data_IF_325731052085
#
_entry.id   IF_325731052085
#
_cell.length_a   1.000
_cell.length_b   1.000
_cell.length_c   1.000
_cell.angle_alpha   90.00
_cell.angle_beta   90.00
_cell.angle_gamma   90.00
#
_symmetry.space_group_name_H-M   'P 1'
#
loop_
_entity.id
_entity.type
_entity.pdbx_description
1 polymer ?
#
# COMPACT_ATOMS: atom_id res chain seq x y z
N UNK A 1 -15.03 -5.32 3.71
CA UNK A 1 -14.31 -6.48 3.07
C UNK A 1 -13.09 -6.78 4.09
N UNK A 2 -12.81 -8.19 4.10
CA UNK A 2 -11.57 -8.49 5.08
C UNK A 2 -10.96 -9.54 3.65
N UNK A 3 -9.50 -8.84 4.18
CA UNK A 3 -8.19 -9.17 3.00
C UNK A 3 -7.84 -10.38 3.99
N UNK A 4 -6.90 -11.27 2.99
CA UNK A 4 -5.95 -11.99 3.25
C UNK A 4 -4.75 -11.42 3.45
N UNK A 5 -4.15 -10.46 2.71
CA UNK A 5 -2.49 -9.72 2.56
C UNK A 5 -3.25 -8.19 2.43
N UNK A 6 -2.31 -7.50 3.03
CA UNK A 6 -2.53 -6.05 2.71
C UNK A 6 -0.79 -5.60 2.88
N UNK A 7 -0.95 -4.69 1.62
CA UNK A 7 0.25 -4.77 1.29
C UNK A 7 0.56 -2.88 1.12
N UNK A 8 1.81 -2.56 1.55
CA UNK A 8 1.76 -0.94 1.56
C UNK A 8 3.20 -0.50 1.17
N UNK A 9 3.16 0.28 0.69
CA UNK A 9 3.80 1.00 -0.40
C UNK A 9 4.00 2.25 -0.32
N UNK A 10 5.30 3.18 -0.58
CA UNK A 10 5.82 4.89 0.16
C UNK A 10 4.70 5.37 -1.07
N UNK A 11 5.15 4.89 -2.23
CA UNK A 11 5.11 5.39 -4.06
C UNK A 11 4.17 4.19 -4.32
N UNK A 12 3.36 4.77 -5.27
CA UNK A 12 2.85 3.78 -6.50
C UNK A 12 3.80 3.30 -7.09
N UNK A 13 3.90 1.41 -7.83
CA UNK A 13 5.25 1.02 -7.87
C UNK A 13 5.98 0.48 -7.24
N UNK A 14 6.08 0.84 -5.63
CA UNK A 14 6.81 0.34 -4.62
C UNK A 14 6.51 -1.18 -4.55
N UNK A 15 5.14 -1.46 -4.39
CA UNK A 15 4.73 -3.04 -4.05
C UNK A 15 5.29 -4.30 -5.13
N UNK A 16 4.49 -3.09 -6.46
CA UNK A 16 4.87 -3.95 -7.89
C UNK A 16 6.11 -4.04 -8.25
N UNK A 17 7.29 -3.57 -8.04
CA UNK A 17 8.76 -3.27 -8.13
C UNK A 17 8.95 -4.64 -7.38
N UNK A 18 8.78 -4.52 -5.80
CA UNK A 18 8.96 -5.25 -4.67
C UNK A 18 8.33 -7.25 -4.72
N UNK A 19 7.18 -7.18 -4.85
CA UNK A 19 6.25 -8.28 -4.56
C UNK A 19 5.48 -8.72 -5.63
N UNK A 20 5.61 -8.20 -6.59
CA UNK A 20 4.63 -8.45 -7.59
C UNK A 20 4.17 -10.23 -7.89
N UNK A 21 5.26 -10.75 -7.79
CA UNK A 21 5.45 -12.13 -8.17
C UNK A 21 4.51 -12.82 -7.14
N UNK A 22 5.00 -12.61 -5.74
CA UNK A 22 4.39 -13.63 -4.41
C UNK A 22 2.82 -12.88 -4.46
N UNK A 23 2.38 -11.49 -5.07
CA UNK A 23 0.83 -10.98 -4.82
C UNK A 23 0.19 -12.00 -5.87
N UNK A 24 1.19 -12.28 -6.46
CA UNK A 24 0.23 -12.87 -8.31
C UNK A 24 0.02 -14.62 -7.79
N UNK A 25 0.58 -15.04 -7.11
CA UNK A 25 1.10 -15.93 -6.72
C UNK A 25 -0.27 -16.60 -5.81
N UNK A 26 -0.15 -15.99 -4.31
CA UNK A 26 -1.07 -15.52 -3.20
C UNK A 26 -2.67 -15.12 -4.04
N UNK A 27 -3.06 -14.70 -5.26
CA UNK A 27 -4.44 -14.06 -6.15
C UNK A 27 -4.60 -15.87 -6.60
N UNK A 28 -3.80 -16.34 -6.95
CA UNK A 28 -4.00 -17.50 -7.98
C UNK A 28 -4.61 -18.97 -6.96
N UNK A 29 -3.74 -18.47 -5.58
CA UNK A 29 -4.20 -19.62 -4.94
C UNK A 29 -5.47 -19.17 -3.83
N UNK A 30 -6.35 -17.87 -4.35
CA UNK A 30 -7.74 -17.41 -3.95
C UNK A 30 -7.46 -16.43 -2.72
N UNK A 31 -6.47 -15.99 -2.36
CA UNK A 31 -6.07 -14.97 -1.30
C UNK A 31 -6.46 -13.77 -1.74
N UNK A 32 -7.33 -12.95 -1.19
CA UNK A 32 -7.77 -11.66 -1.28
C UNK A 32 -6.61 -10.23 -1.21
N UNK A 33 -6.29 -9.58 -1.88
CA UNK A 33 -4.97 -8.68 -1.71
C UNK A 33 -5.38 -7.74 -2.14
N UNK A 34 -5.25 -6.33 -1.06
CA UNK A 34 -5.02 -5.00 -1.14
C UNK A 34 -4.11 -4.52 -1.21
N UNK A 35 -3.41 -3.37 -1.79
CA UNK A 35 -2.16 -2.66 -1.91
C UNK A 35 -2.45 -1.27 -1.28
N UNK A 36 -1.94 -0.66 -0.47
CA UNK A 36 -2.30 0.94 -0.17
C UNK A 36 -0.91 1.56 -0.28
N UNK A 37 -1.04 2.59 -1.56
CA UNK A 37 0.16 3.55 -1.16
C UNK A 37 -0.08 4.91 -0.57
N UNK A 38 1.00 5.22 -0.07
CA UNK A 38 0.85 6.07 1.29
C UNK A 38 1.16 7.76 0.52
N UNK A 39 1.52 7.48 -0.65
CA UNK A 39 1.52 8.37 -1.53
C UNK A 39 1.38 8.44 -2.91
N UNK A 40 1.04 9.94 -3.67
CA UNK A 40 1.08 9.86 -4.97
C UNK A 40 1.75 9.50 -5.53
N UNK A 41 3.64 9.94 -5.07
CA UNK A 41 4.76 10.17 -5.88
C UNK A 41 4.86 11.41 -6.88
N UNK A 42 4.04 12.30 -6.32
CA UNK A 42 4.10 14.00 -6.70
C UNK A 42 5.89 14.53 -6.92
N UNK A 43 6.78 13.85 -6.36
CA UNK A 43 8.03 14.06 -6.74
C UNK A 43 8.50 13.39 -7.62
N UNK A 44 7.90 12.51 -7.81
CA UNK A 44 8.41 11.49 -8.97
C UNK A 44 8.59 12.10 -10.26
N UNK A 45 9.88 12.17 -10.71
CA UNK A 45 10.57 12.54 -11.99
C UNK A 45 9.95 11.72 -13.45
N UNK A 46 8.65 10.89 -13.12
CA UNK A 46 8.50 10.33 -14.39
C UNK A 46 6.80 10.68 -14.61
N UNK A 47 6.58 11.45 -15.30
CA UNK A 47 4.56 11.43 -15.78
C UNK A 47 4.47 12.45 -14.78
N UNK A 48 3.22 12.54 -14.77
CA UNK A 48 2.28 13.60 -13.84
C UNK A 48 1.92 12.66 -12.78
N UNK A 49 1.40 13.21 -11.84
CA UNK A 49 0.44 12.39 -10.75
C UNK A 49 -0.39 11.73 -11.74
N UNK A 50 -1.21 12.51 -12.33
CA UNK A 50 -2.68 11.63 -12.65
C UNK A 50 -1.97 10.38 -13.74
N UNK A 51 -1.01 10.34 -14.62
CA UNK A 51 -0.96 9.15 -15.14
C UNK A 51 0.09 8.58 -13.88
N UNK A 52 0.77 8.22 -13.26
CA UNK A 52 0.75 7.47 -12.19
C UNK A 52 -0.40 6.98 -11.74
N UNK A 53 -1.54 7.40 -11.14
CA UNK A 53 -2.80 6.93 -10.47
C UNK A 53 -3.17 6.16 -11.21
N UNK A 54 -3.22 6.38 -12.90
CA UNK A 54 -3.87 5.47 -14.21
C UNK A 54 -2.68 4.32 -14.13
N UNK A 55 -1.82 4.40 -13.99
CA UNK A 55 -0.88 3.58 -14.22
C UNK A 55 -0.88 2.54 -12.77
N UNK A 56 -1.23 3.17 -11.91
CA UNK A 56 -1.62 2.04 -10.58
C UNK A 56 -3.04 1.70 -10.52
N UNK A 57 -3.87 2.30 -11.27
CA UNK A 57 -4.91 1.53 -10.90
C UNK A 57 -4.84 0.22 -11.99
N UNK A 58 -4.38 0.54 -13.50
CA UNK A 58 -4.26 -0.26 -14.71
C UNK A 58 -3.14 -1.57 -14.17
N UNK A 59 -2.15 -1.38 -13.04
CA UNK A 59 -1.42 -2.70 -12.94
C UNK A 59 -2.21 -3.31 -11.87
N UNK A 60 -3.29 -2.93 -10.79
CA UNK A 60 -3.77 -3.48 -9.97
C UNK A 60 -5.16 -4.45 -10.78
N UNK A 61 -5.43 -4.14 -11.60
CA UNK A 61 -6.20 -4.83 -12.33
C UNK A 61 -6.03 -5.87 -13.47
N UNK A 62 -4.64 -5.90 -13.92
CA UNK A 62 -3.69 -6.71 -14.05
C UNK A 62 -3.59 -8.19 -12.97
N UNK A 63 -2.94 -7.67 -11.72
CA UNK A 63 -2.25 -8.14 -10.91
C UNK A 63 -3.73 -8.91 -10.23
N UNK A 64 -5.18 -8.36 -10.15
CA UNK A 64 -6.35 -9.02 -9.68
C UNK A 64 -6.37 -8.22 -8.31
N UNK A 65 -5.62 -7.39 -7.92
CA UNK A 65 -6.07 -7.16 -6.70
C UNK A 65 -7.07 -6.64 -6.75
N UNK A 66 -7.86 -7.15 -5.10
CA UNK A 66 -8.92 -7.02 -5.01
C UNK A 66 -9.12 -5.25 -4.37
N UNK A 67 -8.42 -4.37 -3.49
CA UNK A 67 -8.34 -3.20 -3.21
C UNK A 67 -6.85 -2.35 -3.56
N UNK A 68 -7.25 -1.52 -4.08
CA UNK A 68 -6.02 -0.39 -3.93
C UNK A 68 -6.26 1.18 -3.39
N UNK A 69 -5.92 1.43 -2.97
CA UNK A 69 -6.27 2.78 -1.88
C UNK A 69 -4.90 3.60 -2.13
N UNK A 70 -5.05 4.97 -1.98
CA UNK A 70 -3.88 6.02 -1.77
C UNK A 70 -4.28 7.11 -0.67
N UNK A 71 -3.03 6.61 0.78
CA UNK A 71 -3.45 7.78 1.82
C UNK A 71 -3.43 8.99 1.64
N UNK A 72 -2.54 9.59 0.19
CA UNK A 72 -2.43 10.91 -0.26
C UNK A 72 -1.81 11.63 1.12
N UNK A 73 -0.75 10.94 1.22
CA UNK A 73 0.62 11.57 2.11
C UNK A 73 1.68 12.41 1.39
N UNK A 74 2.08 13.72 1.80
CA UNK A 74 2.80 14.16 1.25
C UNK A 74 4.42 13.36 0.68
N UNK A 75 4.48 13.42 -0.59
CA UNK A 75 5.48 12.67 -0.84
C UNK A 75 7.01 13.58 -0.36
N UNK A 76 8.32 12.45 0.07
CA UNK A 76 9.31 13.35 0.74
C UNK A 76 9.37 13.65 1.84
N UNK A 77 7.82 13.89 1.95
CA UNK A 77 7.61 14.95 3.47
C UNK A 77 6.82 14.05 4.84
N UNK A 78 6.31 13.12 4.43
CA UNK A 78 5.63 12.34 5.45
C UNK A 78 6.71 11.77 6.81
N UNK A 79 6.09 11.78 7.60
CA UNK A 79 7.14 11.52 9.02
C UNK A 79 6.21 10.11 9.81
N UNK A 80 6.88 9.53 11.03
CA UNK A 80 6.75 8.65 11.52
C UNK A 80 6.08 9.73 12.87
N UNK A 81 4.94 10.07 12.97
CA UNK A 81 3.44 10.87 13.84
C UNK A 81 2.54 10.08 13.73
N UNK A 82 1.92 10.41 14.78
CA UNK A 82 0.52 9.62 15.44
C UNK A 82 -0.72 10.23 14.06
N UNK A 83 -0.64 11.14 13.45
CA UNK A 83 -1.50 11.49 12.22
C UNK A 83 -1.42 10.58 10.84
N UNK A 84 0.07 10.38 11.18
CA UNK A 84 0.51 9.37 9.70
C UNK A 84 0.09 8.01 10.21
N UNK A 85 0.45 7.40 11.34
CA UNK A 85 0.31 6.05 11.96
C UNK A 85 -1.15 5.88 11.99
N UNK A 86 -1.91 6.85 12.35
CA UNK A 86 -3.46 6.70 12.30
C UNK A 86 -4.32 6.55 11.20
N UNK A 87 -3.62 6.83 9.73
CA UNK A 87 -4.10 6.45 8.52
C UNK A 87 -4.03 5.27 8.53
N UNK A 88 -2.30 4.30 8.55
CA UNK A 88 -2.38 2.81 8.30
C UNK A 88 -3.35 2.08 9.25
N UNK A 89 -2.96 2.66 10.62
CA UNK A 89 -3.67 1.74 11.57
C UNK A 89 -5.23 1.56 10.81
N UNK A 90 -6.15 2.66 10.39
CA UNK A 90 -7.47 2.71 9.67
C UNK A 90 -7.48 1.58 8.73
N UNK A 91 -7.17 1.36 8.16
CA UNK A 91 -6.53 0.70 7.14
C UNK A 91 -6.39 -0.64 7.17
N UNK A 92 -6.05 -1.39 8.41
CA UNK A 92 -5.60 -2.40 8.96
C UNK A 92 -6.57 -2.56 9.95
N UNK A 93 -7.83 -1.39 10.36
CA UNK A 93 -8.87 -2.13 11.26
C UNK A 93 -9.81 -2.40 9.83
N UNK A 94 -9.74 -1.48 8.79
CA UNK A 94 -10.74 -1.84 7.73
C UNK A 94 -10.86 -3.25 7.06
N UNK A 95 -9.54 -3.45 7.12
CA UNK A 95 -9.61 -4.87 6.09
C UNK A 95 -8.99 -6.22 6.76
N UNK A 96 -8.58 -5.71 7.77
CA UNK A 96 -8.67 -7.12 8.77
C UNK A 96 -7.51 -8.12 8.62
N UNK A 97 -6.46 -7.73 7.46
CA UNK A 97 -5.79 -8.75 7.27
C UNK A 97 -5.16 -10.18 7.94
N UNK A 98 -4.72 -10.96 7.78
CA UNK A 98 -4.09 -11.84 8.36
C UNK A 98 -2.34 -11.58 8.07
N UNK A 99 -2.11 -11.05 7.21
CA UNK A 99 -0.95 -10.83 6.88
C UNK A 99 -0.61 -9.16 6.40
N UNK A 100 0.66 -8.43 6.53
CA UNK A 100 0.66 -7.09 6.60
C UNK A 100 2.17 -7.35 5.96
N UNK A 101 2.44 -6.61 4.54
CA UNK A 101 3.56 -6.47 4.00
C UNK A 101 3.70 -5.09 3.95
N UNK A 102 5.25 -4.30 3.55
CA UNK A 102 5.45 -3.20 4.41
C UNK A 102 6.71 -3.13 3.39
N UNK A 103 6.25 -2.04 2.30
CA UNK A 103 7.65 -1.63 1.51
C UNK A 103 7.90 -0.36 1.66
N UNK A 104 8.50 -0.24 2.85
CA UNK A 104 8.77 0.88 3.26
C UNK A 104 10.55 1.15 4.05
N UNK A 105 11.09 2.42 3.95
CA UNK A 105 11.79 2.36 4.92
C UNK A 105 11.28 1.95 6.28
N UNK A 106 12.66 1.63 7.17
CA UNK A 106 11.98 1.25 8.24
C UNK A 106 12.17 2.49 9.31
N UNK A 107 12.77 3.77 8.98
CA UNK A 107 12.50 4.71 9.60
C UNK A 107 11.21 6.01 9.34
N UNK A 108 10.39 5.22 8.30
CA UNK A 108 9.22 6.12 7.86
C UNK A 108 8.42 5.89 8.70
N UNK A 109 7.61 4.79 9.02
CA UNK A 109 6.69 5.10 9.94
C UNK A 109 6.90 3.73 10.64
N UNK A 110 6.20 3.49 12.32
CA UNK A 110 6.26 2.37 13.09
C UNK A 110 4.99 1.99 14.06
N UNK A 111 4.51 1.20 13.44
CA UNK A 111 3.27 0.65 13.88
C UNK A 111 3.43 -0.47 14.51
N UNK A 112 2.82 -0.59 16.04
CA UNK A 112 2.84 -2.13 16.95
C UNK A 112 1.80 -2.72 16.76
N UNK A 113 1.59 -3.97 16.73
CA UNK A 113 0.66 -4.88 16.98
C UNK A 113 -0.58 -4.42 17.80
N UNK A 114 -0.05 -4.01 18.88
CA UNK A 114 -0.89 -3.23 20.12
C UNK A 114 -1.41 -2.04 19.74
N UNK A 115 -1.03 -1.06 18.60
CA UNK A 115 -1.83 -0.21 18.38
C UNK A 115 -3.24 -0.44 17.52
N UNK A 116 -3.17 -1.65 16.53
CA UNK A 116 -3.80 -1.99 15.91
C UNK A 116 -4.96 -2.84 16.57
N UNK A 117 -5.02 -3.36 17.58
CA UNK A 117 -6.05 -4.58 18.46
C UNK A 117 -6.80 -3.43 18.65
#
# INVERSE_FOLDING_TARGET
>A
MKLDILAFGAHPDDVELGCSGTIAKEISLGKKVGIIDLTRGELGTRGSVEIRNQEAAAAAKILGVSVRENLDMRDGFFVNDEAHQLKIIKMIRKYQPEIVICMLLMTDISITEKEVS
#
